data_IF_041837023764
#
_entry.id   IF_041837023764
#
_cell.length_a   1.000
_cell.length_b   1.000
_cell.length_c   1.000
_cell.angle_alpha   90.00
_cell.angle_beta   90.00
_cell.angle_gamma   90.00
#
_symmetry.space_group_name_H-M   'P 1'
#
loop_
_entity.id
_entity.type
_entity.pdbx_description
1 polymer ?
2 polymer ?
3 polymer ?
4 water ?
#
# COMPACT_ATOMS: atom_id res chain seq x y z
N UNK A 1 7.54 -3.36 -24.27
CA UNK A 1 6.09 -3.75 -24.24
C UNK A 1 5.23 -2.53 -23.97
N UNK A 2 5.65 -1.72 -23.01
CA UNK A 2 4.93 -0.51 -22.64
C UNK A 2 5.75 0.68 -23.13
N UNK A 3 5.09 1.82 -23.28
CA UNK A 3 5.75 3.04 -23.70
C UNK A 3 6.52 3.52 -22.47
N UNK A 4 6.25 4.72 -22.02
CA UNK A 4 6.89 5.29 -20.84
C UNK A 4 6.12 6.57 -20.60
N UNK A 5 5.53 7.10 -21.66
CA UNK A 5 4.71 8.28 -21.58
C UNK A 5 3.53 7.93 -20.69
N UNK A 6 2.79 6.91 -21.10
CA UNK A 6 1.62 6.45 -20.34
C UNK A 6 1.97 5.52 -19.18
N UNK A 7 2.96 4.68 -19.39
CA UNK A 7 3.41 3.71 -18.39
C UNK A 7 4.17 4.33 -17.23
N UNK A 8 5.07 5.24 -17.55
CA UNK A 8 5.88 5.87 -16.53
C UNK A 8 7.21 5.16 -16.48
N UNK A 9 8.07 5.60 -15.57
CA UNK A 9 9.39 5.00 -15.43
C UNK A 9 9.30 3.72 -14.61
N UNK A 10 10.38 2.94 -14.62
CA UNK A 10 10.38 1.71 -13.85
C UNK A 10 10.71 0.41 -14.55
N UNK A 11 10.15 0.21 -15.75
CA UNK A 11 10.34 -1.04 -16.51
C UNK A 11 11.79 -1.47 -16.81
N UNK A 12 12.57 -0.58 -17.41
CA UNK A 12 13.94 -0.91 -17.77
C UNK A 12 14.77 -1.41 -16.60
N UNK A 13 14.36 -1.02 -15.40
CA UNK A 13 15.09 -1.41 -14.21
C UNK A 13 14.22 -2.15 -13.19
N UNK A 14 13.18 -2.83 -13.68
CA UNK A 14 12.26 -3.55 -12.83
C UNK A 14 12.85 -4.84 -12.33
N UNK A 15 12.27 -5.36 -11.25
CA UNK A 15 12.70 -6.64 -10.71
C UNK A 15 13.97 -6.74 -9.93
N UNK A 16 14.77 -5.68 -9.88
CA UNK A 16 16.03 -5.66 -9.13
C UNK A 16 15.86 -4.86 -7.85
N UNK A 17 16.00 -5.50 -6.71
CA UNK A 17 15.84 -4.80 -5.44
C UNK A 17 17.11 -4.04 -5.04
N UNK A 18 16.96 -2.75 -4.68
CA UNK A 18 18.05 -1.87 -4.27
C UNK A 18 18.86 -2.41 -3.09
N UNK A 19 18.16 -3.03 -2.15
CA UNK A 19 18.76 -3.56 -0.95
C UNK A 19 19.29 -4.98 -1.05
N UNK A 20 18.98 -5.66 -2.15
CA UNK A 20 19.41 -7.04 -2.35
C UNK A 20 20.17 -7.24 -3.65
N UNK A 21 19.46 -7.43 -4.75
CA UNK A 21 20.13 -7.63 -6.03
C UNK A 21 21.16 -6.53 -6.30
N UNK A 22 20.76 -5.27 -6.22
CA UNK A 22 21.66 -4.14 -6.46
C UNK A 22 22.79 -3.99 -5.46
N UNK A 23 22.72 -4.72 -4.35
CA UNK A 23 23.72 -4.63 -3.30
C UNK A 23 24.48 -5.96 -3.16
N UNK A 24 24.26 -6.87 -4.11
CA UNK A 24 24.89 -8.19 -4.11
C UNK A 24 24.58 -9.04 -2.88
N UNK A 25 23.43 -8.78 -2.27
CA UNK A 25 22.99 -9.49 -1.09
C UNK A 25 21.78 -10.34 -1.45
N UNK A 26 21.64 -11.49 -0.81
CA UNK A 26 20.50 -12.34 -1.08
C UNK A 26 19.68 -12.56 0.19
N UNK A 27 18.36 -12.51 0.08
CA UNK A 27 17.52 -12.70 1.23
C UNK A 27 17.59 -14.11 1.85
N UNK A 28 17.03 -14.26 3.04
CA UNK A 28 17.04 -15.52 3.79
C UNK A 28 16.46 -16.73 3.07
N UNK A 29 15.54 -16.52 2.14
CA UNK A 29 14.91 -17.65 1.47
C UNK A 29 15.07 -17.83 -0.05
N UNK A 30 15.97 -17.08 -0.70
CA UNK A 30 16.16 -17.23 -2.14
C UNK A 30 16.61 -18.63 -2.54
N UNK A 31 17.48 -19.23 -1.73
CA UNK A 31 18.00 -20.57 -2.00
C UNK A 31 16.87 -21.56 -2.24
N UNK A 32 15.76 -21.41 -1.51
CA UNK A 32 14.60 -22.30 -1.64
C UNK A 32 14.03 -22.24 -3.05
N UNK A 33 14.06 -21.06 -3.66
CA UNK A 33 13.56 -20.86 -5.02
C UNK A 33 14.49 -21.44 -6.06
N UNK A 34 15.79 -21.28 -5.84
CA UNK A 34 16.78 -21.78 -6.78
C UNK A 34 16.86 -23.30 -6.79
N UNK A 35 16.70 -23.92 -5.64
CA UNK A 35 16.75 -25.39 -5.58
C UNK A 35 15.51 -25.99 -6.20
N UNK A 36 14.43 -25.22 -6.23
CA UNK A 36 13.19 -25.71 -6.83
C UNK A 36 13.37 -25.82 -8.35
N UNK A 37 14.55 -25.42 -8.83
CA UNK A 37 14.87 -25.49 -10.25
C UNK A 37 15.71 -26.74 -10.56
N UNK A 38 15.94 -27.57 -9.54
CA UNK A 38 16.75 -28.78 -9.64
C UNK A 38 16.57 -29.82 -10.76
N UNK A 39 15.34 -30.12 -11.15
CA UNK A 39 15.08 -31.11 -12.21
C UNK A 39 15.81 -32.47 -12.21
N UNK A 40 15.13 -33.49 -11.72
CA UNK A 40 15.68 -34.84 -11.70
C UNK A 40 15.50 -35.42 -13.09
N UNK A 41 16.46 -36.20 -13.55
CA UNK A 41 16.39 -36.78 -14.88
C UNK A 41 15.70 -38.15 -14.92
N UNK B 1 -0.84 -14.62 5.48
CA UNK B 1 -0.03 -15.73 4.95
C UNK B 1 0.02 -16.82 6.01
N UNK B 2 -0.26 -18.05 5.61
CA UNK B 2 -0.25 -19.19 6.53
C UNK B 2 1.08 -19.94 6.40
N UNK B 3 1.73 -20.19 7.54
CA UNK B 3 3.01 -20.89 7.61
C UNK B 3 4.17 -20.18 6.90
N UNK B 4 4.27 -18.87 7.10
CA UNK B 4 5.35 -18.11 6.49
C UNK B 4 6.16 -17.49 7.59
N UNK B 5 7.12 -16.62 7.24
CA UNK B 5 7.97 -15.97 8.22
C UNK B 5 8.07 -14.46 8.00
N UNK B 6 8.47 -13.73 9.03
CA UNK B 6 8.63 -12.28 8.92
C UNK B 6 9.57 -11.95 7.78
N UNK B 7 9.13 -11.04 6.91
CA UNK B 7 9.93 -10.64 5.76
C UNK B 7 10.93 -9.58 6.16
N UNK B 8 12.13 -9.67 5.63
CA UNK B 8 13.14 -8.67 5.93
C UNK B 8 12.67 -7.33 5.37
N UNK B 9 13.27 -6.26 5.86
CA UNK B 9 12.90 -4.93 5.40
C UNK B 9 13.35 -4.84 3.93
N UNK B 10 12.49 -4.28 3.09
CA UNK B 10 12.82 -4.12 1.69
C UNK B 10 12.80 -5.40 0.88
N UNK B 11 12.21 -6.47 1.41
CA UNK B 11 12.17 -7.76 0.72
C UNK B 11 11.46 -7.66 -0.63
N UNK B 12 10.33 -6.96 -0.66
CA UNK B 12 9.60 -6.78 -1.90
C UNK B 12 9.08 -5.35 -1.99
N UNK B 13 9.93 -4.44 -2.52
CA UNK B 13 9.59 -3.03 -2.67
C UNK B 13 8.41 -2.71 -3.59
N UNK B 14 7.78 -3.76 -4.14
CA UNK B 14 6.63 -3.60 -5.03
C UNK B 14 5.32 -3.94 -4.31
N UNK B 15 5.41 -4.35 -3.06
CA UNK B 15 4.24 -4.69 -2.27
C UNK B 15 3.50 -3.41 -1.90
N UNK B 16 2.31 -3.23 -2.45
CA UNK B 16 1.49 -2.06 -2.16
C UNK B 16 0.37 -2.53 -1.23
N UNK B 17 -0.20 -1.60 -0.47
CA UNK B 17 -1.28 -1.95 0.44
C UNK B 17 -2.53 -1.13 0.09
N UNK B 18 -3.64 -1.80 -0.16
CA UNK B 18 -4.88 -1.10 -0.47
C UNK B 18 -5.46 -0.72 0.88
N UNK B 19 -5.67 0.56 1.08
CA UNK B 19 -6.16 1.05 2.35
C UNK B 19 -7.41 1.85 2.13
N UNK B 20 -8.35 1.73 3.09
CA UNK B 20 -9.61 2.46 3.04
C UNK B 20 -9.50 3.72 3.88
N UNK B 21 -9.91 4.85 3.31
CA UNK B 21 -9.85 6.15 3.99
C UNK B 21 -10.59 6.19 5.30
N UNK B 22 -11.86 5.79 5.28
CA UNK B 22 -12.66 5.85 6.49
C UNK B 22 -13.80 4.84 6.47
N UNK B 23 -13.81 3.88 7.43
CA UNK B 23 -12.79 3.75 8.48
C UNK B 23 -11.44 3.29 7.91
N UNK B 24 -10.37 3.58 8.64
CA UNK B 24 -9.04 3.05 8.29
C UNK B 24 -9.12 1.55 8.45
N UNK B 25 -8.72 0.83 7.41
CA UNK B 25 -8.80 -0.62 7.40
C UNK B 25 -7.98 -1.14 6.23
N UNK B 26 -7.25 -2.23 6.43
CA UNK B 26 -6.45 -2.81 5.36
C UNK B 26 -7.44 -3.60 4.52
N UNK B 27 -7.48 -3.31 3.22
CA UNK B 27 -8.42 -4.00 2.34
C UNK B 27 -7.79 -5.14 1.56
N UNK B 28 -6.62 -4.91 1.00
CA UNK B 28 -5.95 -5.92 0.19
C UNK B 28 -4.51 -5.54 -0.08
N UNK B 29 -3.85 -6.38 -0.86
CA UNK B 29 -2.48 -6.12 -1.24
C UNK B 29 -2.53 -5.69 -2.68
N UNK B 30 -1.38 -5.32 -3.23
CA UNK B 30 -1.30 -4.89 -4.61
C UNK B 30 0.16 -4.97 -4.97
N UNK B 31 0.47 -4.64 -6.21
CA UNK B 31 1.83 -4.70 -6.73
C UNK B 31 2.18 -3.45 -7.55
N UNK B 32 3.38 -2.93 -7.36
CA UNK B 32 3.82 -1.74 -8.09
C UNK B 32 4.47 -2.20 -9.39
N UNK B 33 3.87 -1.84 -10.54
CA UNK B 33 4.44 -2.24 -11.83
C UNK B 33 5.26 -1.15 -12.51
N UNK B 34 5.05 0.10 -12.11
CA UNK B 34 5.77 1.26 -12.64
C UNK B 34 5.61 2.32 -11.56
N UNK B 35 6.14 3.53 -11.79
CA UNK B 35 6.00 4.57 -10.79
C UNK B 35 4.60 5.15 -10.69
N UNK B 36 3.71 4.79 -11.63
CA UNK B 36 2.35 5.31 -11.59
C UNK B 36 1.27 4.26 -11.84
N UNK B 37 1.65 2.99 -11.91
CA UNK B 37 0.67 1.93 -12.12
C UNK B 37 0.81 0.84 -11.09
N UNK B 38 -0.31 0.44 -10.51
CA UNK B 38 -0.33 -0.59 -9.49
C UNK B 38 -1.36 -1.64 -9.88
N UNK B 39 -0.97 -2.91 -9.76
CA UNK B 39 -1.80 -4.04 -10.11
C UNK B 39 -2.42 -4.72 -8.91
N UNK B 40 -3.66 -5.18 -9.06
CA UNK B 40 -4.35 -5.87 -7.97
C UNK B 40 -5.46 -6.78 -8.50
N UNK B 41 -6.25 -7.36 -7.60
CA UNK B 41 -7.33 -8.25 -7.98
C UNK B 41 -8.64 -7.47 -8.03
N UNK B 42 -9.51 -7.85 -8.96
CA UNK B 42 -10.77 -7.17 -9.12
C UNK B 42 -11.69 -7.22 -7.93
N UNK B 43 -11.78 -8.37 -7.27
CA UNK B 43 -12.66 -8.52 -6.11
C UNK B 43 -12.36 -7.70 -4.87
N UNK B 44 -11.24 -6.98 -4.88
CA UNK B 44 -10.85 -6.13 -3.75
C UNK B 44 -11.63 -4.82 -3.85
N UNK B 45 -12.13 -4.55 -5.04
CA UNK B 45 -12.85 -3.33 -5.33
C UNK B 45 -14.33 -3.61 -5.65
N UNK B 46 -14.56 -4.56 -6.56
CA UNK B 46 -15.89 -4.92 -7.00
C UNK B 46 -16.27 -6.34 -6.63
N UNK B 47 -17.23 -6.47 -5.74
CA UNK B 47 -17.71 -7.77 -5.34
C UNK B 47 -19.04 -7.58 -4.65
N UNK B 48 -20.12 -7.42 -5.43
CA UNK B 48 -21.50 -7.21 -4.99
C UNK B 48 -21.98 -8.11 -3.85
N UNK B 49 -21.66 -9.42 -3.87
CA UNK B 49 -22.08 -10.33 -2.81
C UNK B 49 -21.72 -9.89 -1.40
N UNK B 50 -20.63 -9.13 -1.26
CA UNK B 50 -20.16 -8.61 0.05
C UNK B 50 -20.49 -7.13 0.18
N UNK B 51 -21.07 -6.55 -0.86
CA UNK B 51 -21.42 -5.12 -0.92
C UNK B 51 -20.20 -4.27 -1.26
N UNK B 52 -19.15 -4.90 -1.81
CA UNK B 52 -17.93 -4.18 -2.18
C UNK B 52 -18.09 -3.48 -3.51
N UNK B 53 -17.85 -2.17 -3.50
CA UNK B 53 -17.93 -1.37 -4.71
C UNK B 53 -17.18 -0.08 -4.46
N UNK B 54 -15.87 -0.20 -4.28
CA UNK B 54 -15.05 0.96 -4.02
C UNK B 54 -14.74 1.84 -5.23
N UNK B 55 -14.58 3.12 -4.97
CA UNK B 55 -14.25 4.08 -6.01
C UNK B 55 -12.90 4.72 -5.66
N UNK B 56 -12.34 5.47 -6.60
CA UNK B 56 -11.05 6.13 -6.38
C UNK B 56 -11.08 7.02 -5.15
N UNK B 57 -12.26 7.48 -4.77
CA UNK B 57 -12.43 8.35 -3.62
C UNK B 57 -12.56 7.67 -2.28
N UNK B 58 -12.61 6.34 -2.27
CA UNK B 58 -12.75 5.58 -1.03
C UNK B 58 -11.43 5.01 -0.52
N UNK B 59 -10.44 4.92 -1.41
CA UNK B 59 -9.16 4.32 -1.03
C UNK B 59 -7.93 5.17 -1.28
N UNK B 60 -6.81 4.65 -0.79
CA UNK B 60 -5.49 5.26 -0.95
C UNK B 60 -4.50 4.12 -0.86
N UNK B 61 -3.38 4.23 -1.58
CA UNK B 61 -2.35 3.19 -1.56
C UNK B 61 -1.17 3.59 -0.70
N UNK B 62 -0.76 2.70 0.20
CA UNK B 62 0.37 2.95 1.07
C UNK B 62 1.47 2.03 0.55
N UNK B 63 2.55 2.64 0.09
CA UNK B 63 3.68 1.91 -0.50
C UNK B 63 4.94 2.07 0.36
N UNK B 64 5.82 1.05 0.31
CA UNK B 64 7.07 1.09 1.06
C UNK B 64 7.00 0.56 2.48
N UNK B 65 5.82 0.10 2.90
CA UNK B 65 5.62 -0.40 4.26
C UNK B 65 6.25 -1.74 4.67
N UNK B 66 6.23 -1.97 5.99
CA UNK B 66 6.74 -3.20 6.58
C UNK B 66 5.76 -3.63 7.68
N UNK B 67 5.47 -2.73 8.61
CA UNK B 67 4.52 -3.00 9.68
C UNK B 67 3.16 -2.80 9.00
N UNK B 68 2.10 -3.44 9.51
CA UNK B 68 0.80 -3.26 8.88
C UNK B 68 -0.13 -2.20 9.47
N UNK B 69 0.00 -1.98 10.77
CA UNK B 69 -0.85 -1.02 11.45
C UNK B 69 -0.15 0.32 11.63
N UNK B 70 1.18 0.28 11.59
CA UNK B 70 1.98 1.46 11.83
C UNK B 70 2.36 2.30 10.61
N UNK B 71 2.32 3.63 10.80
CA UNK B 71 2.72 4.60 9.77
C UNK B 71 4.23 4.72 9.92
N UNK B 72 4.97 4.38 8.87
CA UNK B 72 6.42 4.44 8.93
C UNK B 72 6.99 5.63 8.16
N UNK B 73 7.23 6.72 8.88
CA UNK B 73 7.74 7.96 8.31
C UNK B 73 8.95 7.86 7.40
N UNK B 74 9.90 7.02 7.75
CA UNK B 74 11.12 6.90 6.99
C UNK B 74 11.07 6.12 5.70
N UNK B 75 10.06 5.25 5.57
CA UNK B 75 9.94 4.41 4.39
C UNK B 75 8.62 4.46 3.62
N UNK B 76 7.53 4.78 4.31
CA UNK B 76 6.21 4.81 3.71
C UNK B 76 5.83 6.07 2.95
N UNK B 77 5.09 5.85 1.85
CA UNK B 77 4.59 6.91 0.99
C UNK B 77 3.11 6.63 0.77
N UNK B 78 2.25 7.64 0.98
CA UNK B 78 0.82 7.49 0.78
C UNK B 78 0.49 8.18 -0.54
N UNK B 79 -0.27 7.49 -1.39
CA UNK B 79 -0.65 8.01 -2.70
C UNK B 79 -2.16 7.87 -2.92
N UNK B 80 -2.70 8.58 -3.89
CA UNK B 80 -4.12 8.51 -4.18
C UNK B 80 -4.31 8.05 -5.61
N UNK B 81 -5.47 7.49 -5.91
CA UNK B 81 -5.75 7.00 -7.25
C UNK B 81 -6.44 8.03 -8.10
N UNK B 82 -6.24 7.92 -9.40
CA UNK B 82 -6.87 8.83 -10.35
C UNK B 82 -7.89 8.03 -11.14
N UNK B 83 -7.60 6.75 -11.34
CA UNK B 83 -8.50 5.89 -12.09
C UNK B 83 -8.35 4.41 -11.74
N UNK B 84 -9.47 3.71 -11.75
CA UNK B 84 -9.51 2.28 -11.45
C UNK B 84 -10.04 1.61 -12.70
N UNK B 85 -9.31 0.63 -13.22
CA UNK B 85 -9.73 -0.11 -14.41
C UNK B 85 -9.93 -1.55 -14.02
N UNK B 86 -11.15 -2.06 -14.15
CA UNK B 86 -11.44 -3.44 -13.83
C UNK B 86 -11.79 -4.18 -15.12
N UNK B 87 -11.29 -5.40 -15.28
CA UNK B 87 -11.52 -6.19 -16.51
C UNK B 87 -13.00 -6.36 -16.83
N UNK B 88 -13.43 -5.96 -18.05
CA UNK B 88 -14.82 -6.06 -18.51
C UNK B 88 -15.39 -7.44 -18.33
N UNK B 89 -14.56 -8.45 -18.59
CA UNK B 89 -14.97 -9.85 -18.45
C UNK B 89 -14.80 -10.43 -17.03
N UNK B 90 -14.60 -9.59 -16.04
CA UNK B 90 -14.43 -10.04 -14.66
C UNK B 90 -15.70 -10.79 -14.21
N UNK B 91 -15.54 -12.08 -13.93
CA UNK B 91 -16.64 -12.95 -13.54
C UNK B 91 -16.76 -13.18 -12.03
N UNK B 92 -17.55 -12.37 -11.36
CA UNK B 92 -17.73 -12.53 -9.91
C UNK B 92 -18.94 -13.39 -9.52
N UNK B 93 -19.85 -13.62 -10.46
CA UNK B 93 -21.01 -14.43 -10.15
C UNK B 93 -20.55 -15.86 -9.94
N UNK B 94 -19.73 -16.34 -10.89
CA UNK B 94 -19.22 -17.71 -10.86
C UNK B 94 -17.92 -18.00 -10.11
N UNK B 95 -16.82 -18.07 -10.86
CA UNK B 95 -15.52 -18.43 -10.33
C UNK B 95 -14.41 -17.38 -10.16
N UNK B 96 -14.75 -16.10 -10.17
CA UNK B 96 -13.74 -15.04 -10.04
C UNK B 96 -12.74 -15.15 -11.18
N UNK B 97 -13.26 -15.39 -12.36
CA UNK B 97 -12.46 -15.53 -13.58
C UNK B 97 -11.98 -14.12 -13.93
N UNK B 98 -10.76 -14.00 -14.43
CA UNK B 98 -10.16 -12.71 -14.78
C UNK B 98 -10.30 -11.73 -13.63
N UNK B 99 -9.91 -12.20 -12.46
CA UNK B 99 -9.96 -11.41 -11.24
C UNK B 99 -8.75 -10.48 -11.28
N UNK B 100 -8.87 -9.37 -12.00
CA UNK B 100 -7.75 -8.44 -12.12
C UNK B 100 -8.20 -6.99 -12.26
N UNK B 101 -7.42 -6.09 -11.69
CA UNK B 101 -7.69 -4.65 -11.73
C UNK B 101 -6.37 -3.92 -11.84
N UNK B 102 -6.41 -2.78 -12.50
CA UNK B 102 -5.24 -1.95 -12.73
C UNK B 102 -5.63 -0.59 -12.15
N UNK B 103 -4.80 -0.07 -11.25
CA UNK B 103 -5.05 1.23 -10.62
C UNK B 103 -3.97 2.24 -11.03
N UNK B 104 -4.41 3.47 -11.32
CA UNK B 104 -3.50 4.56 -11.72
C UNK B 104 -3.39 5.58 -10.61
N UNK B 105 -2.17 5.90 -10.22
CA UNK B 105 -1.92 6.89 -9.17
C UNK B 105 -2.09 8.30 -9.76
N UNK B 106 -2.49 9.26 -8.92
CA UNK B 106 -2.68 10.64 -9.36
C UNK B 106 -1.41 11.27 -9.88
N UNK B 107 -0.30 11.00 -9.21
CA UNK B 107 1.00 11.55 -9.56
C UNK B 107 2.00 10.43 -9.28
N UNK B 108 3.05 10.28 -10.11
CA UNK B 108 4.04 9.23 -9.87
C UNK B 108 4.68 9.28 -8.48
N UNK B 109 4.81 8.12 -7.85
CA UNK B 109 5.42 8.06 -6.53
C UNK B 109 6.91 8.19 -6.70
N UNK B 110 7.59 8.35 -5.58
CA UNK B 110 9.03 8.54 -5.56
C UNK B 110 9.64 7.18 -5.24
N UNK B 111 10.40 6.64 -6.19
CA UNK B 111 11.04 5.35 -6.00
C UNK B 111 12.18 5.55 -5.01
N UNK B 112 12.53 4.50 -4.28
CA UNK B 112 13.59 4.54 -3.28
C UNK B 112 14.03 3.12 -3.04
N UNK B 113 14.67 2.86 -1.89
CA UNK B 113 15.12 1.50 -1.58
C UNK B 113 13.93 0.65 -1.11
N UNK B 114 12.83 1.31 -0.75
CA UNK B 114 11.66 0.63 -0.24
C UNK B 114 10.54 0.52 -1.23
N UNK B 115 10.63 1.33 -2.28
CA UNK B 115 9.62 1.36 -3.33
C UNK B 115 10.31 1.13 -4.67
N UNK B 116 9.90 0.09 -5.38
CA UNK B 116 10.51 -0.24 -6.67
C UNK B 116 9.61 -1.25 -7.39
N UNK B 117 9.38 -1.05 -8.71
CA UNK B 117 8.54 -1.93 -9.53
C UNK B 117 9.05 -3.34 -9.88
N UNK B 118 8.13 -4.30 -9.88
CA UNK B 118 8.44 -5.70 -10.20
C UNK B 118 8.28 -5.83 -11.71
N UNK B 119 8.95 -6.80 -12.33
CA UNK B 119 8.82 -6.96 -13.77
C UNK B 119 7.59 -7.78 -14.12
N UNK B 120 7.04 -7.53 -15.30
CA UNK B 120 5.90 -8.29 -15.78
C UNK B 120 6.46 -9.37 -16.70
N UNK B 121 5.93 -10.60 -16.61
CA UNK B 121 6.39 -11.72 -17.43
C UNK B 121 6.43 -11.48 -18.93
N UNK B 122 7.42 -12.09 -19.54
CA UNK B 122 7.71 -12.04 -20.96
C UNK B 122 7.26 -13.37 -21.57
N UNK B 123 7.19 -13.45 -22.90
CA UNK B 123 6.78 -14.69 -23.57
C UNK B 123 7.78 -15.82 -23.30
N UNK B 124 9.07 -15.48 -23.22
CA UNK B 124 10.11 -16.47 -22.93
C UNK B 124 10.19 -16.74 -21.44
N UNK B 125 10.05 -15.69 -20.63
CA UNK B 125 10.09 -15.82 -19.18
C UNK B 125 8.97 -16.74 -18.68
N UNK B 126 7.75 -16.49 -19.12
CA UNK B 126 6.61 -17.30 -18.71
C UNK B 126 6.87 -18.76 -19.08
N UNK B 127 7.38 -18.97 -20.28
CA UNK B 127 7.69 -20.30 -20.83
C UNK B 127 8.73 -21.08 -20.03
N UNK B 128 9.84 -20.43 -19.70
CA UNK B 128 10.90 -21.08 -18.94
C UNK B 128 10.63 -21.23 -17.44
N UNK B 129 9.73 -20.41 -16.88
CA UNK B 129 9.47 -20.42 -15.43
C UNK B 129 8.19 -21.03 -14.90
N UNK B 130 7.11 -21.01 -15.69
CA UNK B 130 5.83 -21.57 -15.24
C UNK B 130 5.82 -23.08 -15.39
N UNK B 131 6.55 -23.77 -14.52
CA UNK B 131 6.64 -25.22 -14.59
C UNK B 131 6.39 -25.84 -13.23
N UNK B 132 5.46 -26.79 -13.19
CA UNK B 132 5.08 -27.50 -11.97
C UNK B 132 6.29 -27.98 -11.19
N UNK B 133 6.45 -27.42 -9.99
CA UNK B 133 7.58 -27.78 -9.16
C UNK B 133 8.37 -26.56 -8.78
N UNK B 134 8.55 -25.65 -9.73
CA UNK B 134 9.28 -24.41 -9.49
C UNK B 134 8.49 -23.60 -8.47
N UNK B 135 9.18 -22.94 -7.55
CA UNK B 135 8.50 -22.15 -6.53
C UNK B 135 8.41 -20.68 -6.84
N UNK B 136 7.49 -20.05 -6.13
CA UNK B 136 7.27 -18.62 -6.27
C UNK B 136 7.11 -18.11 -4.87
N UNK B 137 7.00 -16.81 -4.72
CA UNK B 137 6.87 -16.19 -3.42
C UNK B 137 5.62 -15.34 -3.33
N UNK B 138 4.97 -15.43 -2.18
CA UNK B 138 3.75 -14.69 -1.90
C UNK B 138 4.04 -13.90 -0.63
N UNK B 139 3.65 -12.63 -0.61
CA UNK B 139 3.85 -11.74 0.54
C UNK B 139 2.55 -11.02 0.87
N UNK B 140 2.31 -10.75 2.15
CA UNK B 140 1.10 -10.06 2.53
C UNK B 140 0.92 -9.88 4.03
N UNK B 141 -0.06 -9.05 4.40
CA UNK B 141 -0.39 -8.76 5.80
C UNK B 141 -1.75 -9.39 6.14
N UNK B 142 -2.09 -10.45 5.43
CA UNK B 142 -3.35 -11.12 5.68
C UNK B 142 -3.16 -12.09 6.82
N UNK B 143 -4.23 -12.76 7.18
CA UNK B 143 -4.22 -13.74 8.27
C UNK B 143 -3.17 -14.84 8.20
N UNK B 144 -2.66 -15.19 9.38
CA UNK B 144 -1.65 -16.23 9.58
C UNK B 144 -2.31 -17.60 9.80
N UNK B 145 -3.64 -17.65 9.81
CA UNK B 145 -4.36 -18.90 10.03
C UNK B 145 -5.82 -18.70 9.63
N UNK B 146 -6.45 -19.75 9.15
CA UNK B 146 -7.84 -19.71 8.72
C UNK B 146 -8.85 -19.31 9.79
N UNK B 147 -8.54 -19.55 11.07
CA UNK B 147 -9.48 -19.21 12.14
C UNK B 147 -8.82 -18.70 13.41
N UNK B 148 -9.66 -18.35 14.38
CA UNK B 148 -9.21 -17.85 15.67
C UNK B 148 -10.19 -18.32 16.73
N UNK B 149 -9.69 -18.54 17.93
CA UNK B 149 -10.53 -19.00 19.02
C UNK B 149 -11.35 -17.86 19.58
N UNK B 150 -10.66 -16.82 20.05
CA UNK B 150 -11.33 -15.67 20.64
C UNK B 150 -11.44 -14.47 19.68
N UNK B 151 -10.31 -13.95 19.20
CA UNK B 151 -10.33 -12.80 18.31
C UNK B 151 -9.41 -12.91 17.08
N UNK B 152 -9.75 -12.16 16.03
CA UNK B 152 -8.96 -12.15 14.79
C UNK B 152 -7.53 -11.66 15.07
N UNK B 153 -7.37 -10.92 16.16
CA UNK B 153 -6.07 -10.39 16.56
C UNK B 153 -5.02 -11.49 16.62
N UNK B 154 -5.44 -12.68 17.05
CA UNK B 154 -4.59 -13.84 17.19
C UNK B 154 -3.92 -14.23 15.88
N UNK B 155 -4.65 -14.05 14.79
CA UNK B 155 -4.14 -14.42 13.50
C UNK B 155 -3.57 -13.28 12.66
N UNK B 156 -3.76 -12.04 13.10
CA UNK B 156 -3.23 -10.90 12.36
C UNK B 156 -1.77 -10.68 12.71
N UNK B 157 -0.90 -10.55 11.69
CA UNK B 157 0.54 -10.34 11.88
C UNK B 157 0.86 -8.86 12.12
N UNK B 158 2.10 -8.57 12.50
CA UNK B 158 2.48 -7.19 12.75
C UNK B 158 3.29 -6.64 11.57
N UNK B 159 4.04 -7.51 10.91
CA UNK B 159 4.85 -7.13 9.76
C UNK B 159 4.50 -7.96 8.54
N UNK B 160 5.12 -7.62 7.42
CA UNK B 160 4.92 -8.32 6.15
C UNK B 160 5.45 -9.74 6.26
N UNK B 161 4.68 -10.71 5.78
CA UNK B 161 5.04 -12.13 5.82
C UNK B 161 5.49 -12.64 4.45
N UNK B 162 6.27 -13.71 4.44
CA UNK B 162 6.76 -14.30 3.19
C UNK B 162 6.69 -15.82 3.22
N UNK B 163 6.15 -16.41 2.16
CA UNK B 163 6.05 -17.86 2.03
C UNK B 163 6.38 -18.16 0.58
N UNK B 164 7.10 -19.26 0.35
CA UNK B 164 7.49 -19.68 -1.01
C UNK B 164 6.70 -20.94 -1.31
N UNK B 165 5.91 -20.90 -2.38
CA UNK B 165 5.05 -22.02 -2.75
C UNK B 165 5.37 -22.55 -4.13
N UNK B 166 5.31 -23.87 -4.31
CA UNK B 166 5.62 -24.42 -5.62
C UNK B 166 4.43 -24.43 -6.56
N UNK B 167 4.72 -24.35 -7.86
CA UNK B 167 3.69 -24.39 -8.87
C UNK B 167 3.22 -25.85 -8.96
N UNK B 168 1.92 -26.04 -9.08
CA UNK B 168 1.34 -27.37 -9.16
C UNK B 168 0.77 -27.56 -10.56
N UNK B 169 0.72 -28.81 -11.03
CA UNK B 169 0.20 -29.10 -12.35
C UNK B 169 -1.30 -28.87 -12.44
N UNK B 170 -1.72 -28.32 -13.58
CA UNK B 170 -3.12 -28.02 -13.79
C UNK B 170 -4.09 -29.18 -13.48
N UNK B 171 -3.77 -30.43 -13.89
CA UNK B 171 -4.66 -31.57 -13.62
C UNK B 171 -4.91 -31.75 -12.12
N UNK B 172 -3.89 -31.50 -11.30
CA UNK B 172 -4.05 -31.61 -9.85
C UNK B 172 -4.98 -30.50 -9.36
N UNK B 173 -4.73 -29.28 -9.84
CA UNK B 173 -5.53 -28.12 -9.47
C UNK B 173 -7.00 -28.36 -9.82
N UNK B 174 -7.22 -29.00 -10.96
CA UNK B 174 -8.55 -29.28 -11.43
C UNK B 174 -9.22 -30.37 -10.63
N UNK B 175 -8.44 -31.34 -10.18
CA UNK B 175 -8.97 -32.46 -9.41
C UNK B 175 -9.17 -32.15 -7.94
N UNK B 176 -8.73 -30.98 -7.50
CA UNK B 176 -8.87 -30.61 -6.10
C UNK B 176 -10.14 -29.87 -5.79
N UNK B 177 -10.89 -29.49 -6.82
CA UNK B 177 -12.11 -28.71 -6.59
C UNK B 177 -13.28 -29.13 -7.45
N UNK B 178 -14.48 -28.69 -7.06
CA UNK B 178 -15.66 -28.97 -7.85
C UNK B 178 -16.08 -27.62 -8.46
N UNK B 179 -15.14 -26.67 -8.42
CA UNK B 179 -15.33 -25.33 -8.95
C UNK B 179 -14.58 -25.29 -10.28
N UNK B 180 -15.15 -24.56 -11.25
CA UNK B 180 -14.56 -24.41 -12.58
C UNK B 180 -13.24 -23.65 -12.58
N UNK B 181 -12.18 -24.30 -13.06
CA UNK B 181 -10.86 -23.67 -13.18
C UNK B 181 -10.75 -23.23 -14.65
N UNK B 182 -10.22 -22.04 -14.88
CA UNK B 182 -10.09 -21.52 -16.24
C UNK B 182 -8.62 -21.24 -16.54
N UNK B 183 -8.30 -20.96 -17.80
CA UNK B 183 -6.93 -20.69 -18.21
C UNK B 183 -6.36 -19.43 -17.58
N UNK B 184 -7.23 -18.58 -17.08
CA UNK B 184 -6.82 -17.33 -16.47
C UNK B 184 -6.45 -17.50 -15.00
N UNK B 185 -6.18 -18.74 -14.58
CA UNK B 185 -5.79 -18.98 -13.20
C UNK B 185 -4.90 -20.19 -13.07
N UNK B 186 -4.10 -20.23 -12.01
CA UNK B 186 -3.24 -21.36 -11.75
C UNK B 186 -3.19 -21.55 -10.25
N UNK B 187 -2.83 -22.75 -9.80
CA UNK B 187 -2.80 -23.00 -8.36
C UNK B 187 -1.41 -23.38 -7.92
N UNK B 188 -1.13 -23.14 -6.65
CA UNK B 188 0.16 -23.46 -6.05
C UNK B 188 -0.05 -23.89 -4.61
N UNK B 189 0.89 -24.67 -4.09
CA UNK B 189 0.79 -25.13 -2.73
C UNK B 189 1.42 -26.49 -2.63
N UNK B 190 1.56 -26.98 -1.40
CA UNK B 190 2.15 -28.29 -1.18
C UNK B 190 1.13 -29.40 -1.28
N UNK B 191 1.52 -30.50 -1.93
CA UNK B 191 0.65 -31.65 -2.05
C UNK B 191 0.67 -32.25 -0.65
N UNK B 192 -0.40 -32.96 -0.25
CA UNK B 192 -0.42 -33.55 1.08
C UNK B 192 0.78 -34.45 1.42
N UNK B 193 1.34 -35.11 0.39
CA UNK B 193 2.49 -35.99 0.58
C UNK B 193 3.83 -35.32 0.86
N UNK B 194 3.89 -34.00 0.74
CA UNK B 194 5.14 -33.26 0.99
C UNK B 194 5.06 -32.73 2.41
N UNK B 195 6.10 -32.98 3.20
CA UNK B 195 6.08 -32.56 4.59
C UNK B 195 6.10 -31.07 4.86
N UNK B 196 5.51 -30.28 3.97
CA UNK B 196 5.49 -28.84 4.12
C UNK B 196 4.12 -28.31 3.82
N UNK B 197 3.90 -27.05 4.17
CA UNK B 197 2.64 -26.37 3.94
C UNK B 197 2.82 -24.86 3.92
N UNK B 198 1.78 -24.15 3.48
CA UNK B 198 1.83 -22.71 3.40
C UNK B 198 0.75 -22.29 2.43
N UNK B 199 0.20 -21.10 2.61
CA UNK B 199 -0.86 -20.62 1.73
C UNK B 199 -1.09 -19.14 1.96
N UNK B 200 -1.85 -18.52 1.06
CA UNK B 200 -2.22 -17.13 1.19
C UNK B 200 -3.57 -17.23 1.91
N UNK B 201 -4.04 -16.15 2.53
CA UNK B 201 -5.31 -16.23 3.23
C UNK B 201 -6.00 -14.86 3.13
N UNK B 202 -7.09 -14.69 3.88
CA UNK B 202 -7.86 -13.46 3.84
C UNK B 202 -7.05 -12.23 4.24
N UNK B 203 -6.96 -11.28 3.30
CA UNK B 203 -6.21 -10.07 3.51
C UNK B 203 -4.99 -9.96 2.59
N UNK B 204 -4.78 -11.00 1.78
CA UNK B 204 -3.65 -11.06 0.85
C UNK B 204 -4.05 -10.93 -0.61
N UNK B 205 -5.36 -10.95 -0.89
CA UNK B 205 -5.92 -10.89 -2.24
C UNK B 205 -5.46 -10.03 -3.42
N UNK B 206 -4.40 -9.26 -3.28
CA UNK B 206 -3.96 -8.47 -4.43
C UNK B 206 -2.47 -8.62 -4.56
N UNK B 207 -1.86 -9.17 -3.51
CA UNK B 207 -0.43 -9.36 -3.50
C UNK B 207 0.05 -10.17 -4.68
N UNK B 208 1.30 -9.95 -5.10
CA UNK B 208 1.93 -10.63 -6.21
C UNK B 208 2.53 -11.98 -5.86
N UNK B 209 2.46 -12.91 -6.82
CA UNK B 209 3.06 -14.22 -6.69
C UNK B 209 4.20 -14.01 -7.68
N UNK B 210 5.41 -13.88 -7.16
CA UNK B 210 6.57 -13.64 -8.00
C UNK B 210 7.54 -14.80 -8.02
N UNK B 211 8.40 -14.80 -9.04
CA UNK B 211 9.42 -15.82 -9.21
C UNK B 211 10.69 -15.11 -9.67
N UNK B 212 11.84 -15.50 -9.12
CA UNK B 212 13.11 -14.88 -9.50
C UNK B 212 13.73 -15.67 -10.65
N UNK B 213 14.02 -14.96 -11.75
CA UNK B 213 14.62 -15.58 -12.93
C UNK B 213 16.09 -15.93 -12.79
N UNK B 214 16.45 -17.19 -13.03
CA UNK B 214 17.81 -17.72 -12.95
C UNK B 214 18.68 -17.19 -14.09
N UNK B 215 18.01 -16.71 -15.13
CA UNK B 215 18.67 -16.18 -16.31
C UNK B 215 19.14 -14.74 -16.17
N UNK B 216 18.29 -13.86 -15.65
CA UNK B 216 18.68 -12.47 -15.52
C UNK B 216 18.60 -11.88 -14.13
N UNK B 217 18.27 -12.70 -13.14
CA UNK B 217 18.18 -12.27 -11.74
C UNK B 217 17.10 -11.26 -11.40
N UNK B 218 16.06 -11.19 -12.25
CA UNK B 218 14.98 -10.26 -12.02
C UNK B 218 13.71 -10.96 -11.53
N UNK B 219 12.99 -10.27 -10.65
CA UNK B 219 11.76 -10.78 -10.11
C UNK B 219 10.59 -10.44 -11.03
N UNK B 220 9.86 -11.47 -11.44
CA UNK B 220 8.70 -11.32 -12.33
C UNK B 220 7.45 -11.69 -11.56
N UNK B 221 6.36 -10.94 -11.77
CA UNK B 221 5.10 -11.27 -11.12
C UNK B 221 4.39 -12.23 -12.04
N UNK B 222 4.17 -13.45 -11.59
CA UNK B 222 3.51 -14.42 -12.44
C UNK B 222 2.03 -14.53 -12.12
N UNK B 223 1.66 -14.17 -10.89
CA UNK B 223 0.26 -14.26 -10.50
C UNK B 223 -0.20 -13.24 -9.49
N UNK B 224 -1.50 -13.28 -9.17
CA UNK B 224 -2.15 -12.37 -8.22
C UNK B 224 -2.99 -13.24 -7.28
N UNK B 225 -2.82 -13.07 -5.97
CA UNK B 225 -3.58 -13.89 -5.00
C UNK B 225 -5.06 -13.68 -5.25
N UNK B 226 -5.76 -14.74 -5.62
CA UNK B 226 -7.16 -14.60 -5.93
C UNK B 226 -8.15 -15.29 -4.98
N UNK B 227 -8.18 -16.62 -4.97
CA UNK B 227 -9.14 -17.35 -4.15
C UNK B 227 -8.69 -18.73 -3.69
N UNK B 228 -9.57 -19.39 -2.94
CA UNK B 228 -9.32 -20.73 -2.44
C UNK B 228 -10.52 -21.13 -1.60
N UNK B 229 -10.45 -22.30 -0.96
CA UNK B 229 -11.54 -22.74 -0.10
C UNK B 229 -10.86 -22.89 1.23
N UNK B 230 -10.98 -21.85 2.06
CA UNK B 230 -10.31 -21.86 3.34
C UNK B 230 -8.86 -21.39 3.13
N UNK B 231 -7.95 -21.84 3.99
CA UNK B 231 -6.55 -21.46 3.86
C UNK B 231 -5.70 -22.57 4.43
N UNK B 232 -4.82 -23.13 3.60
CA UNK B 232 -3.89 -24.18 4.02
C UNK B 232 -4.53 -25.53 4.37
N UNK B 233 -5.64 -25.85 3.72
CA UNK B 233 -6.31 -27.13 3.95
C UNK B 233 -5.56 -28.20 3.15
N UNK B 234 -5.47 -29.40 3.69
CA UNK B 234 -4.78 -30.49 2.98
C UNK B 234 -5.55 -30.91 1.76
N UNK B 235 -4.88 -30.97 0.62
CA UNK B 235 -5.52 -31.36 -0.62
C UNK B 235 -6.10 -30.17 -1.36
N UNK B 236 -5.93 -28.99 -0.75
CA UNK B 236 -6.42 -27.75 -1.32
C UNK B 236 -5.23 -26.86 -1.73
N UNK B 237 -5.44 -26.06 -2.78
CA UNK B 237 -4.41 -25.16 -3.26
C UNK B 237 -4.97 -23.74 -3.41
N UNK B 238 -4.06 -22.79 -3.56
CA UNK B 238 -4.47 -21.41 -3.72
C UNK B 238 -4.46 -21.12 -5.19
N UNK B 239 -5.45 -20.36 -5.64
CA UNK B 239 -5.56 -20.00 -7.05
C UNK B 239 -5.20 -18.55 -7.26
N UNK B 240 -4.28 -18.33 -8.19
CA UNK B 240 -3.77 -17.01 -8.53
C UNK B 240 -4.18 -16.67 -9.94
N UNK B 241 -4.41 -15.39 -10.19
CA UNK B 241 -4.77 -14.94 -11.52
C UNK B 241 -3.52 -15.04 -12.38
N UNK B 242 -3.67 -15.66 -13.54
CA UNK B 242 -2.57 -15.85 -14.47
C UNK B 242 -2.29 -14.51 -15.09
N UNK B 243 -1.31 -13.79 -14.54
CA UNK B 243 -0.97 -12.48 -15.06
C UNK B 243 -0.53 -12.52 -16.52
N UNK B 244 0.38 -13.42 -16.86
CA UNK B 244 0.84 -13.46 -18.23
C UNK B 244 -0.27 -13.65 -19.25
N UNK B 245 -1.33 -14.35 -18.88
CA UNK B 245 -2.45 -14.62 -19.79
C UNK B 245 -3.26 -13.34 -20.07
N UNK B 246 -3.29 -12.41 -19.13
CA UNK B 246 -4.01 -11.15 -19.28
C UNK B 246 -3.04 -9.99 -19.56
N UNK B 247 -1.86 -10.32 -20.08
CA UNK B 247 -0.83 -9.33 -20.38
C UNK B 247 -1.28 -8.36 -21.47
N UNK B 248 -1.88 -8.90 -22.53
CA UNK B 248 -2.34 -8.06 -23.63
C UNK B 248 -3.38 -7.04 -23.18
N UNK B 249 -4.26 -7.43 -22.26
CA UNK B 249 -5.28 -6.51 -21.75
C UNK B 249 -4.63 -5.35 -20.98
N UNK B 250 -3.69 -5.70 -20.10
CA UNK B 250 -2.97 -4.72 -19.30
C UNK B 250 -2.43 -3.66 -20.24
N UNK B 251 -1.67 -4.08 -21.25
CA UNK B 251 -1.10 -3.16 -22.22
C UNK B 251 -2.16 -2.29 -22.88
N UNK B 252 -3.34 -2.87 -23.10
CA UNK B 252 -4.45 -2.17 -23.72
C UNK B 252 -5.00 -1.01 -22.87
N UNK B 253 -5.08 -1.15 -21.56
CA UNK B 253 -5.60 -0.04 -20.76
C UNK B 253 -4.51 0.97 -20.37
N UNK B 254 -3.28 0.51 -20.35
CA UNK B 254 -2.16 1.37 -20.01
C UNK B 254 -1.90 2.33 -21.16
N UNK B 255 -1.74 1.77 -22.36
CA UNK B 255 -1.49 2.57 -23.55
C UNK B 255 -2.78 3.15 -24.15
N UNK B 256 -3.32 4.16 -23.48
CA UNK B 256 -4.53 4.81 -23.94
C UNK B 256 -4.40 6.33 -23.90
N UNK B 257 -3.41 6.87 -24.60
CA UNK B 257 -3.20 8.31 -24.64
C UNK B 257 -2.08 8.69 -25.60
N UNK B 258 -2.44 9.02 -26.84
CA UNK B 258 -1.47 9.40 -27.84
C UNK B 258 -0.56 8.25 -28.24
N UNK B 259 -0.72 7.13 -27.55
CA UNK B 259 0.05 5.92 -27.77
C UNK B 259 -0.75 4.79 -27.12
N UNK C 1 1.75 19.96 -2.37
CA UNK C 1 2.72 20.33 -3.44
C UNK C 1 1.94 20.95 -4.58
N UNK C 2 2.65 21.63 -5.49
CA UNK C 2 2.02 22.29 -6.63
C UNK C 2 1.16 21.32 -7.44
N UNK C 3 -0.15 21.47 -7.30
CA UNK C 3 -1.10 20.62 -8.00
C UNK C 3 -2.20 20.20 -7.05
N UNK C 4 -1.83 20.10 -5.77
CA UNK C 4 -2.77 19.70 -4.72
C UNK C 4 -3.73 20.85 -4.43
N UNK C 5 -4.99 20.53 -4.15
CA UNK C 5 -5.99 21.55 -3.87
C UNK C 5 -6.97 21.04 -2.83
N UNK C 6 -6.69 21.38 -1.57
CA UNK C 6 -7.53 20.98 -0.43
C UNK C 6 -8.97 21.43 -0.61
N UNK C 7 -9.15 22.52 -1.34
CA UNK C 7 -10.48 23.08 -1.59
C UNK C 7 -11.40 22.08 -2.29
N UNK C 8 -10.87 21.43 -3.33
CA UNK C 8 -11.66 20.46 -4.09
C UNK C 8 -11.50 19.04 -3.58
N UNK C 9 -11.17 18.90 -2.29
CA UNK C 9 -11.02 17.59 -1.69
C UNK C 9 -12.34 17.20 -1.04
N UNK C 10 -12.34 16.10 -0.30
CA UNK C 10 -13.55 15.63 0.36
C UNK C 10 -13.17 15.16 1.76
N UNK C 11 -13.78 15.77 2.77
CA UNK C 11 -13.49 15.41 4.16
C UNK C 11 -14.05 14.03 4.46
N UNK C 12 -13.62 13.44 5.57
CA UNK C 12 -14.06 12.11 5.94
C UNK C 12 -15.47 11.95 6.52
N UNK C 13 -16.17 13.05 6.75
CA UNK C 13 -17.53 12.95 7.29
C UNK C 13 -17.67 12.49 8.74
N UNK C 14 -17.31 11.25 9.03
CA UNK C 14 -17.41 10.72 10.40
C UNK C 14 -16.35 11.26 11.36
N UNK C 15 -15.76 12.40 11.02
CA UNK C 15 -14.72 13.00 11.83
C UNK C 15 -15.24 13.60 13.12
N UNK C 16 -14.72 13.13 14.26
CA UNK C 16 -15.11 13.65 15.55
C UNK C 16 -13.99 14.60 15.98
N UNK C 17 -14.15 15.90 15.68
CA UNK C 17 -13.20 16.97 15.98
C UNK C 17 -12.58 16.98 17.37
N UNK C 18 -13.33 16.60 18.39
CA UNK C 18 -12.75 16.61 19.74
C UNK C 18 -11.85 15.44 20.08
N UNK C 19 -11.88 14.37 19.27
CA UNK C 19 -11.01 13.24 19.53
C UNK C 19 -9.67 13.63 18.93
N UNK C 20 -9.72 14.47 17.90
CA UNK C 20 -8.50 14.92 17.26
C UNK C 20 -7.89 16.09 18.00
N UNK C 21 -8.66 17.17 18.18
CA UNK C 21 -8.16 18.34 18.87
C UNK C 21 -8.09 18.11 20.36
N UNK C 22 -7.17 17.23 20.73
CA UNK C 22 -6.93 16.85 22.10
C UNK C 22 -5.58 16.16 22.08
N UNK C 23 -4.67 16.58 22.94
CA UNK C 23 -3.36 15.96 22.99
C UNK C 23 -2.28 16.57 22.12
N UNK C 24 -1.31 15.75 21.78
CA UNK C 24 -0.17 16.17 20.96
C UNK C 24 -0.01 15.29 19.71
N UNK C 25 0.23 15.97 18.59
CA UNK C 25 0.45 15.31 17.31
C UNK C 25 1.78 15.85 16.82
N UNK C 26 2.58 14.99 16.24
CA UNK C 26 3.88 15.38 15.70
C UNK C 26 3.77 15.31 14.19
N UNK C 27 4.30 16.31 13.51
CA UNK C 27 4.22 16.37 12.06
C UNK C 27 5.55 16.73 11.41
N UNK C 28 6.17 15.75 10.74
CA UNK C 28 7.45 15.96 10.08
C UNK C 28 7.22 16.09 8.59
N UNK C 29 8.08 16.87 7.93
CA UNK C 29 7.95 17.07 6.50
C UNK C 29 8.84 16.16 5.67
N UNK C 30 9.49 15.23 6.37
CA UNK C 30 10.38 14.29 5.71
C UNK C 30 11.01 13.41 6.76
N UNK C 31 11.53 12.23 6.38
CA UNK C 31 12.16 11.31 7.34
C UNK C 31 13.29 11.96 8.12
N UNK C 32 14.25 12.53 7.38
CA UNK C 32 15.41 13.15 7.99
C UNK C 32 15.24 14.48 8.72
N UNK C 33 14.71 15.49 8.03
CA UNK C 33 14.52 16.82 8.62
C UNK C 33 14.14 16.82 10.08
N UNK C 34 14.87 17.63 10.85
CA UNK C 34 14.62 17.74 12.27
C UNK C 34 14.70 19.20 12.69
N UNK C 35 14.90 20.07 11.71
CA UNK C 35 15.01 21.50 11.97
C UNK C 35 14.42 22.26 10.80
N UNK C 36 13.64 23.32 11.07
CA UNK C 36 13.27 23.81 12.40
C UNK C 36 12.16 22.97 13.04
N UNK C 37 12.16 22.89 14.36
CA UNK C 37 10.94 22.53 15.09
C UNK C 37 10.14 23.77 15.53
N UNK C 38 8.82 23.68 15.49
CA UNK C 38 7.93 24.77 15.88
C UNK C 38 6.69 24.21 16.59
N UNK C 39 6.34 24.71 17.77
CA UNK C 39 5.17 24.21 18.47
C UNK C 39 3.98 25.13 18.28
N UNK C 40 2.86 24.56 17.86
CA UNK C 40 1.64 25.30 17.63
C UNK C 40 0.59 24.80 18.59
N UNK C 41 -0.03 25.71 19.35
CA UNK C 41 -1.06 25.34 20.28
C UNK C 41 -2.40 25.72 19.69
N UNK C 42 -3.24 24.71 19.48
CA UNK C 42 -4.56 24.91 18.91
C UNK C 42 -5.66 24.90 19.96
N UNK C 43 -6.65 25.75 19.73
CA UNK C 43 -7.79 25.83 20.60
C UNK C 43 -9.04 25.89 19.72
N UNK C 44 -9.84 24.83 19.83
CA UNK C 44 -11.08 24.71 19.08
C UNK C 44 -12.15 25.58 19.71
N UNK C 45 -12.84 26.35 18.88
CA UNK C 45 -13.90 27.22 19.36
C UNK C 45 -15.05 26.35 19.86
N UNK C 46 -14.94 25.95 21.12
CA UNK C 46 -15.94 25.12 21.75
C UNK C 46 -15.43 24.53 23.05
N UNK C 47 -15.07 23.24 23.01
CA UNK C 47 -14.58 22.53 24.18
C UNK C 47 -13.07 22.63 24.39
N UNK C 48 -12.53 23.84 24.29
CA UNK C 48 -11.09 24.08 24.48
C UNK C 48 -10.21 23.31 23.49
N UNK C 49 -9.94 22.05 23.81
CA UNK C 49 -9.12 21.22 22.94
C UNK C 49 -7.73 21.76 22.66
N UNK C 50 -7.00 22.09 23.73
CA UNK C 50 -5.64 22.61 23.65
C UNK C 50 -4.72 21.53 23.06
N UNK C 51 -4.69 21.47 21.73
CA UNK C 51 -3.88 20.48 21.02
C UNK C 51 -2.54 21.07 20.66
N UNK C 52 -1.47 20.30 20.87
CA UNK C 52 -0.14 20.77 20.54
C UNK C 52 0.35 20.04 19.30
N UNK C 53 0.54 20.78 18.21
CA UNK C 53 1.02 20.19 16.98
C UNK C 53 2.47 20.62 16.91
N UNK C 54 3.38 19.66 16.92
CA UNK C 54 4.80 19.95 16.83
C UNK C 54 5.15 19.69 15.37
N UNK C 55 5.43 20.75 14.62
CA UNK C 55 5.77 20.63 13.20
C UNK C 55 7.27 20.69 12.99
N UNK C 56 7.80 19.77 12.19
CA UNK C 56 9.24 19.68 11.92
C UNK C 56 9.57 19.71 10.44
N UNK C 57 10.67 20.38 10.10
CA UNK C 57 11.15 20.45 8.73
C UNK C 57 10.52 21.46 7.77
N UNK C 58 9.68 22.34 8.31
CA UNK C 58 9.02 23.34 7.47
C UNK C 58 9.88 24.58 7.41
N UNK C 59 10.65 24.68 6.34
CA UNK C 59 11.57 25.79 6.09
C UNK C 59 10.99 27.21 6.19
N UNK C 60 9.67 27.34 6.23
CA UNK C 60 9.05 28.66 6.33
C UNK C 60 8.99 29.19 7.76
N UNK C 61 9.19 28.33 8.76
CA UNK C 61 9.14 28.71 10.16
C UNK C 61 10.51 28.89 10.82
N UNK C 62 10.60 29.80 11.78
CA UNK C 62 11.83 30.01 12.50
C UNK C 62 11.89 28.98 13.63
N UNK C 63 13.08 28.48 13.91
CA UNK C 63 13.31 27.45 14.94
C UNK C 63 12.86 27.69 16.38
N UNK C 64 12.95 28.93 16.84
CA UNK C 64 12.56 29.22 18.23
C UNK C 64 11.27 30.04 18.33
N UNK C 65 10.26 29.67 17.54
CA UNK C 65 9.00 30.40 17.54
C UNK C 65 7.79 29.54 17.92
N UNK C 66 6.89 30.12 18.71
CA UNK C 66 5.67 29.45 19.14
C UNK C 66 4.45 30.13 18.52
N UNK C 67 3.44 29.35 18.16
CA UNK C 67 2.21 29.88 17.56
C UNK C 67 0.98 29.54 18.38
N UNK C 68 0.11 30.54 18.55
CA UNK C 68 -1.14 30.35 19.26
C UNK C 68 -2.23 30.43 18.18
N UNK C 69 -2.90 29.31 17.94
CA UNK C 69 -3.93 29.23 16.92
C UNK C 69 -5.31 29.13 17.52
N UNK C 70 -6.21 29.98 17.05
CA UNK C 70 -7.58 29.99 17.54
C UNK C 70 -8.51 29.74 16.37
N UNK C 71 -9.48 28.85 16.57
CA UNK C 71 -10.44 28.51 15.53
C UNK C 71 -11.36 29.65 15.12
N UNK C 72 -11.59 29.75 13.81
CA UNK C 72 -12.45 30.78 13.25
C UNK C 72 -13.63 30.13 12.50
N UNK C 73 -14.57 30.95 12.03
CA UNK C 73 -15.74 30.46 11.32
C UNK C 73 -15.58 30.47 9.80
N UNK C 74 -14.38 30.85 9.35
CA UNK C 74 -14.10 30.90 7.92
C UNK C 74 -14.08 29.50 7.32
N UNK C 75 -14.44 29.41 6.04
CA UNK C 75 -14.47 28.15 5.31
C UNK C 75 -15.40 27.12 5.94
N UNK C 76 -16.65 27.50 6.11
CA UNK C 76 -17.67 26.64 6.71
C UNK C 76 -17.86 25.27 6.05
N UNK C 77 -17.60 25.19 4.75
CA UNK C 77 -17.77 23.93 4.03
C UNK C 77 -16.78 22.81 4.35
N UNK C 78 -17.18 21.90 5.23
CA UNK C 78 -16.36 20.74 5.63
C UNK C 78 -14.88 21.07 5.84
N UNK C 79 -14.60 22.18 6.48
CA UNK C 79 -13.23 22.62 6.71
C UNK C 79 -13.08 23.31 8.06
N UNK C 80 -11.97 23.04 8.73
CA UNK C 80 -11.68 23.63 10.04
C UNK C 80 -10.56 24.63 9.82
N UNK C 81 -10.87 25.91 9.98
CA UNK C 81 -9.90 26.98 9.78
C UNK C 81 -9.37 27.57 11.08
N UNK C 82 -8.08 27.88 11.11
CA UNK C 82 -7.43 28.46 12.29
C UNK C 82 -6.54 29.62 11.93
N UNK C 83 -6.54 30.64 12.78
CA UNK C 83 -5.69 31.82 12.60
C UNK C 83 -4.58 31.62 13.63
N UNK C 84 -3.34 31.67 13.16
CA UNK C 84 -2.21 31.47 14.05
C UNK C 84 -1.39 32.73 14.19
N UNK C 85 -0.95 33.02 15.41
CA UNK C 85 -0.14 34.20 15.74
C UNK C 85 1.12 33.74 16.47
N UNK C 86 2.24 34.41 16.27
CA UNK C 86 3.47 33.97 16.90
C UNK C 86 4.28 34.93 17.75
N UNK C 87 5.31 34.39 18.41
CA UNK C 87 6.21 35.15 19.27
C UNK C 87 6.86 36.29 18.52
N UNK C 88 7.04 36.09 17.23
CA UNK C 88 7.63 37.08 16.33
C UNK C 88 6.52 37.85 15.61
N UNK C 89 5.27 37.53 15.97
CA UNK C 89 4.07 38.14 15.40
C UNK C 89 3.97 37.90 13.90
N UNK C 90 4.08 36.65 13.48
CA UNK C 90 4.03 36.29 12.07
C UNK C 90 2.61 36.29 11.49
N UNK C 91 1.77 35.39 12.01
CA UNK C 91 0.38 35.27 11.54
C UNK C 91 0.18 34.69 10.14
N UNK C 92 -0.75 33.75 10.06
CA UNK C 92 -1.11 33.06 8.82
C UNK C 92 -2.35 32.24 9.13
N UNK C 93 -3.08 31.85 8.11
CA UNK C 93 -4.25 31.02 8.34
C UNK C 93 -3.92 29.60 7.90
N UNK C 94 -4.48 28.65 8.62
CA UNK C 94 -4.29 27.24 8.33
C UNK C 94 -5.66 26.58 8.29
N UNK C 95 -5.96 25.93 7.16
CA UNK C 95 -7.23 25.23 7.00
C UNK C 95 -6.93 23.75 6.90
N UNK C 96 -7.68 22.93 7.64
CA UNK C 96 -7.49 21.47 7.63
C UNK C 96 -8.68 20.73 7.02
N UNK C 97 -8.41 19.88 6.04
CA UNK C 97 -9.44 19.05 5.41
C UNK C 97 -9.00 17.64 5.78
N UNK C 98 -9.69 17.04 6.75
CA UNK C 98 -9.31 15.71 7.19
C UNK C 98 -9.74 14.65 6.20
N UNK C 99 -8.77 13.91 5.66
CA UNK C 99 -9.01 12.84 4.68
C UNK C 99 -9.28 11.48 5.35
N UNK C 100 -8.34 11.05 6.19
CA UNK C 100 -8.40 9.76 6.88
C UNK C 100 -7.67 9.95 8.20
N UNK C 101 -8.25 9.45 9.28
CA UNK C 101 -7.64 9.60 10.58
C UNK C 101 -8.01 8.56 11.62
N UNK C 102 -7.02 8.13 12.38
CA UNK C 102 -7.23 7.21 13.46
C UNK C 102 -6.72 8.06 14.59
N UNK C 103 -7.63 8.63 15.34
CA UNK C 103 -7.30 9.53 16.46
C UNK C 103 -6.24 9.05 17.44
N UNK C 104 -5.82 7.79 17.34
CA UNK C 104 -4.80 7.27 18.25
C UNK C 104 -3.55 6.78 17.55
N UNK C 105 -3.48 6.98 16.23
CA UNK C 105 -2.35 6.53 15.46
C UNK C 105 -1.81 7.62 14.54
N UNK C 106 -2.46 7.83 13.40
CA UNK C 106 -2.00 8.86 12.47
C UNK C 106 -3.20 9.44 11.73
N UNK C 107 -2.98 10.55 11.02
CA UNK C 107 -4.05 11.20 10.27
C UNK C 107 -3.51 11.86 9.03
N UNK C 108 -4.14 11.57 7.89
CA UNK C 108 -3.76 12.16 6.62
C UNK C 108 -4.65 13.40 6.55
N UNK C 109 -4.08 14.55 6.20
CA UNK C 109 -4.83 15.80 6.17
C UNK C 109 -4.34 16.73 5.05
N UNK C 110 -5.26 17.45 4.41
CA UNK C 110 -4.86 18.39 3.37
C UNK C 110 -4.86 19.74 4.07
N UNK C 111 -3.72 20.42 4.04
CA UNK C 111 -3.57 21.71 4.70
C UNK C 111 -3.29 22.88 3.76
N UNK C 112 -3.99 23.98 4.00
CA UNK C 112 -3.80 25.18 3.22
C UNK C 112 -3.28 26.23 4.17
N UNK C 113 -2.04 26.65 3.97
CA UNK C 113 -1.46 27.68 4.82
C UNK C 113 -1.47 28.93 3.97
N UNK C 114 -1.86 30.04 4.58
CA UNK C 114 -1.92 31.30 3.90
C UNK C 114 -1.23 32.37 4.75
N UNK C 115 0.06 32.56 4.51
CA UNK C 115 0.81 33.56 5.26
C UNK C 115 0.36 34.91 4.75
N UNK C 116 0.36 35.90 5.64
CA UNK C 116 -0.04 37.26 5.28
C UNK C 116 0.75 37.74 4.06
N UNK C 117 1.96 37.20 3.93
CA UNK C 117 2.87 37.51 2.83
C UNK C 117 2.42 36.87 1.52
N UNK C 118 2.96 35.69 1.20
CA UNK C 118 2.60 34.97 -0.03
C UNK C 118 1.50 33.98 0.31
N UNK C 119 0.26 34.25 -0.14
CA UNK C 119 -0.90 33.39 0.12
C UNK C 119 -1.03 32.14 -0.76
N UNK C 120 -1.89 31.23 -0.31
CA UNK C 120 -2.19 29.96 -0.97
C UNK C 120 -1.05 28.95 -1.00
N UNK C 121 -1.24 27.82 -0.30
CA UNK C 121 -0.25 26.76 -0.26
C UNK C 121 -0.91 25.48 0.27
N UNK C 122 -1.04 24.48 -0.60
CA UNK C 122 -1.69 23.21 -0.25
C UNK C 122 -0.75 22.04 -0.23
N UNK C 123 -0.88 21.20 0.77
CA UNK C 123 -0.02 20.04 0.87
C UNK C 123 -0.67 18.96 1.75
N UNK C 124 -0.59 17.72 1.30
CA UNK C 124 -1.13 16.58 2.03
C UNK C 124 -0.11 16.19 3.08
N UNK C 125 -0.50 16.26 4.34
CA UNK C 125 0.39 15.98 5.46
C UNK C 125 -0.11 14.82 6.31
N UNK C 126 0.79 14.24 7.09
CA UNK C 126 0.46 13.12 7.97
C UNK C 126 0.83 13.45 9.42
N UNK C 127 -0.18 13.59 10.27
CA UNK C 127 0.04 13.89 11.69
C UNK C 127 0.21 12.58 12.44
N UNK C 128 1.31 12.44 13.16
CA UNK C 128 1.56 11.23 13.92
C UNK C 128 1.22 11.42 15.38
N UNK C 129 0.71 10.37 16.01
CA UNK C 129 0.36 10.44 17.41
C UNK C 129 1.59 10.02 18.22
N UNK C 130 2.47 9.25 17.60
CA UNK C 130 3.70 8.78 18.25
C UNK C 130 4.94 9.55 17.76
N UNK C 131 5.78 9.97 18.72
CA UNK C 131 6.99 10.71 18.40
C UNK C 131 8.06 9.82 17.78
N UNK C 132 8.60 10.26 16.66
CA UNK C 132 9.62 9.50 15.95
C UNK C 132 11.02 9.70 16.56
N UNK C 133 11.14 9.54 17.87
CA UNK C 133 12.41 9.67 18.59
C UNK C 133 13.21 10.95 18.35
N UNK C 134 13.76 11.12 17.15
CA UNK C 134 14.53 12.30 16.76
C UNK C 134 13.75 13.59 17.02
N UNK C 135 12.43 13.49 17.07
CA UNK C 135 11.58 14.64 17.31
C UNK C 135 11.78 15.20 18.69
N UNK C 136 11.72 16.53 18.82
CA UNK C 136 11.89 17.16 20.13
C UNK C 136 10.65 16.77 20.92
N UNK C 137 10.80 16.64 22.24
CA UNK C 137 9.63 16.30 23.06
C UNK C 137 8.76 17.55 23.06
N UNK C 138 7.45 17.37 22.89
CA UNK C 138 6.55 18.50 22.90
C UNK C 138 6.75 19.33 24.17
N UNK C 139 7.04 18.66 25.27
CA UNK C 139 7.26 19.32 26.56
C UNK C 139 8.47 20.26 26.54
N UNK C 140 9.46 19.94 25.72
CA UNK C 140 10.66 20.76 25.62
C UNK C 140 10.40 21.98 24.74
N UNK C 141 9.81 21.73 23.57
CA UNK C 141 9.52 22.77 22.58
C UNK C 141 8.29 23.67 22.84
N UNK C 142 7.26 23.09 23.44
CA UNK C 142 6.03 23.81 23.71
C UNK C 142 6.08 24.55 25.04
#
# INVERSE_FOLDING_TARGET
FFNEKTFGAGEADCGLRPLFEKKQVQDQTEKELFESYIEGR
IVEGQDAEVGLSPWQVMLFRKSPQELLCGASLISDRWVLTAAHCLLYPPWDKNFTVDDLLVRIGKHSRTRYERKVEKISMLDKIYIHPRYNWKENLDRDIALLKLKRPIELSDYIHPVCLPDKQTAAKLLHAGFKGRVTGWGNRRETWTTSVAEVQPSVLQVVNLPLVERPVCKASTRIRITDNMFCAGYKPGEGKRGDACEGDSGGPFVMKSPYNNRWYQMGIVSWGEGCDRDGKYGFYTHVFRLKKWIQKVIDRLGS
AEGDDCSIEKAMGDFKPEEFFNGTWYLAHGPGVTSPAVCQKFTTSGSKGFTQIVEIGYNKFESNVKFQCNQVDNKNGEQYSFKCKSSDNTEFEADFTFISVSYDNFALVCRSITFTSQPKEDRYLVFERTKSDTDPDAKEIC
#
